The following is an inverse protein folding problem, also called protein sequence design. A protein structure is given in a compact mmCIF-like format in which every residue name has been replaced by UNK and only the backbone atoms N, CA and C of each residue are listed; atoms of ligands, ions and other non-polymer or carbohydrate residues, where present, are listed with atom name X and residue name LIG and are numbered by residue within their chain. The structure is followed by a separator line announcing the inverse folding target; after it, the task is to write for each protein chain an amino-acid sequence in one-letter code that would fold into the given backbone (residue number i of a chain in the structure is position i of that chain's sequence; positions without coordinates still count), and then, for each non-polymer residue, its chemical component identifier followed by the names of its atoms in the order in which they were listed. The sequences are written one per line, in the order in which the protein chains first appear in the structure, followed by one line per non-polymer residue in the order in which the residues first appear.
data_IF_396080806008
#
_entry.id   IF_396080806008
#
_cell.length_a   1.000
_cell.length_b   1.000
_cell.length_c   1.000
_cell.angle_alpha   90.00
_cell.angle_beta   90.00
_cell.angle_gamma   90.00
#
_symmetry.space_group_name_H-M   'P 1'
#
loop_
_entity.id
_entity.type
_entity.pdbx_description
1 polymer ?
#
# COMPACT_ATOMS: atom_id res chain seq x y z
N UNK A 1 13.84 -15.92 -13.09
CA UNK A 1 13.93 -14.76 -14.11
C UNK A 1 13.92 -15.11 -15.70
N UNK A 2 13.27 -15.42 -16.19
CA UNK A 2 13.15 -15.83 -18.03
C UNK A 2 14.54 -15.13 -18.21
N UNK A 3 15.26 -13.80 -18.02
CA UNK A 3 16.49 -13.50 -18.67
C UNK A 3 17.86 -13.95 -17.79
N UNK A 4 17.61 -14.80 -17.13
CA UNK A 4 18.75 -15.12 -15.85
C UNK A 4 19.44 -14.32 -15.17
N UNK A 5 18.52 -13.33 -14.91
CA UNK A 5 18.99 -11.69 -13.75
C UNK A 5 18.64 -12.66 -12.52
N UNK A 6 19.54 -12.53 -11.81
CA UNK A 6 19.75 -13.01 -10.33
C UNK A 6 19.94 -11.56 -9.32
N UNK A 7 18.99 -11.67 -8.36
CA UNK A 7 19.33 -10.26 -7.44
C UNK A 7 19.62 -11.06 -5.88
N UNK A 8 20.42 -10.61 -5.53
CA UNK A 8 21.18 -10.68 -3.94
C UNK A 8 21.03 -9.58 -3.22
N UNK A 9 20.69 -9.32 -2.20
CA UNK A 9 20.93 -8.82 -1.22
C UNK A 9 22.35 -8.96 -0.37
N UNK A 10 23.73 -8.07 -0.37
CA UNK A 10 24.52 -8.14 0.35
C UNK A 10 24.77 -7.15 1.08
N UNK A 11 24.93 -7.47 2.43
CA UNK A 11 25.93 -6.93 3.64
C UNK A 11 27.36 -5.82 2.87
N UNK A 12 26.93 -4.27 3.15
CA UNK A 12 28.03 -3.50 2.90
C UNK A 12 29.41 -4.03 3.21
N UNK A 13 29.60 -4.53 4.28
CA UNK A 13 30.90 -5.30 4.73
C UNK A 13 31.22 -6.10 3.73
N UNK A 14 30.43 -7.70 2.90
CA UNK A 14 30.68 -8.59 2.42
C UNK A 14 31.58 -8.55 1.28
N UNK A 15 32.89 -9.16 1.75
CA UNK A 15 34.19 -9.09 0.82
C UNK A 15 33.82 -10.21 -0.54
N UNK A 16 33.13 -10.97 -0.26
CA UNK A 16 32.44 -11.75 -1.20
C UNK A 16 31.32 -12.19 -1.37
N UNK A 17 30.27 -12.24 -2.49
CA UNK A 17 28.94 -13.09 -2.48
C UNK A 17 29.00 -14.72 -2.85
N UNK A 18 28.64 -15.73 -2.23
CA UNK A 18 28.43 -16.84 -2.78
C UNK A 18 27.07 -17.33 -3.09
N UNK A 19 26.69 -17.64 -4.00
CA UNK A 19 25.56 -17.95 -4.13
C UNK A 19 25.61 -19.02 -5.80
N UNK A 20 24.17 -19.50 -5.79
CA UNK A 20 24.01 -20.61 -6.64
C UNK A 20 23.06 -20.54 -7.78
N UNK A 21 22.75 -21.14 -8.64
CA UNK A 21 21.40 -20.92 -8.99
C UNK A 21 21.13 -22.33 -10.14
N UNK A 22 20.04 -22.50 -11.34
CA UNK A 22 20.06 -23.62 -11.90
C UNK A 22 19.84 -24.52 -11.13
N UNK A 23 18.25 -24.56 -10.59
CA UNK A 23 17.72 -26.02 -9.62
C UNK A 23 18.80 -26.62 -8.94
N UNK A 24 19.72 -25.58 -8.40
CA UNK A 24 20.32 -25.95 -7.29
C UNK A 24 21.62 -26.63 -7.60
N UNK A 25 22.12 -26.63 -9.54
CA UNK A 25 23.47 -27.11 -9.61
C UNK A 25 24.54 -26.29 -9.95
N UNK A 26 24.52 -24.91 -9.68
CA UNK A 26 26.00 -24.17 -9.97
C UNK A 26 26.15 -23.17 -8.70
N UNK A 27 26.97 -23.52 -8.13
CA UNK A 27 27.48 -22.19 -7.17
C UNK A 27 28.70 -21.14 -7.85
N UNK A 28 28.63 -20.33 -7.34
CA UNK A 28 29.48 -18.77 -7.70
C UNK A 28 30.19 -18.21 -6.67
N UNK A 29 30.86 -17.69 -7.23
CA UNK A 29 31.89 -17.04 -5.89
C UNK A 29 31.87 -15.58 -6.62
N UNK A 30 31.21 -13.87 -6.17
CA UNK A 30 31.82 -13.08 -6.61
C UNK A 30 32.26 -12.31 -5.64
N UNK A 31 33.84 -12.01 -5.89
CA UNK A 31 34.67 -11.29 -5.25
C UNK A 31 34.22 -9.87 -5.28
N UNK A 32 33.64 -8.83 -4.47
CA UNK A 32 33.08 -7.58 -4.60
C UNK A 32 34.38 -6.46 -4.50
N UNK A 33 34.48 -5.88 -5.71
CA UNK A 33 35.81 -4.81 -5.38
C UNK A 33 35.20 -4.06 -4.61
N UNK A 34 35.97 -3.09 -3.95
CA UNK A 34 35.86 -2.06 -3.15
C UNK A 34 35.07 -1.28 -2.58
N UNK A 35 33.76 -1.31 -3.73
CA UNK A 35 32.77 -0.33 -3.93
C UNK A 35 31.26 -1.25 -3.40
N UNK A 36 31.20 -1.39 -2.61
CA UNK A 36 29.94 -1.71 -2.28
C UNK A 36 28.71 -0.57 -2.52
N UNK A 37 27.50 -1.59 -2.77
CA UNK A 37 26.26 -0.60 -3.35
C UNK A 37 25.49 -0.20 -1.91
N UNK A 38 25.84 1.54 -1.81
CA UNK A 38 25.12 2.13 -0.83
C UNK A 38 24.14 1.94 -0.17
N UNK A 39 23.54 1.94 0.67
CA UNK A 39 22.33 1.22 1.23
C UNK A 39 20.96 2.05 0.19
N UNK A 40 20.25 1.44 -0.65
CA UNK A 40 19.21 1.95 -1.83
C UNK A 40 20.21 1.35 -2.91
N UNK A 41 21.22 1.20 -3.40
CA UNK A 41 21.87 0.79 -4.23
C UNK A 41 21.97 -0.40 -4.77
N UNK A 42 22.08 -0.97 -6.25
CA UNK A 42 22.34 -2.50 -6.71
C UNK A 42 23.26 -2.11 -7.56
N UNK A 43 24.25 -3.79 -7.44
CA UNK A 43 25.11 -3.67 -8.60
C UNK A 43 24.80 -4.80 -9.27
N UNK A 44 24.79 -4.96 -10.89
CA UNK A 44 24.52 -5.88 -11.10
C UNK A 44 26.15 -6.81 -11.82
N UNK A 45 26.43 -7.79 -11.63
CA UNK A 45 27.43 -9.30 -12.00
C UNK A 45 26.99 -9.79 -12.95
N UNK A 46 27.74 -10.11 -13.89
CA UNK A 46 27.57 -11.18 -14.81
C UNK A 46 28.08 -13.05 -14.01
N UNK A 47 27.50 -13.49 -14.15
CA UNK A 47 28.29 -14.59 -13.42
C UNK A 47 28.57 -15.73 -15.01
N UNK A 48 29.68 -15.63 -15.40
CA UNK A 48 29.75 -16.60 -16.73
C UNK A 48 29.98 -18.35 -16.30
N UNK A 49 29.13 -19.02 -16.88
CA UNK A 49 28.86 -20.30 -16.83
C UNK A 49 29.78 -21.26 -16.31
N UNK A 50 29.58 -21.40 -14.71
CA UNK A 50 30.26 -22.34 -13.80
C UNK A 50 28.73 -23.22 -13.64
N UNK A 51 29.39 -24.34 -12.85
CA UNK A 51 28.30 -25.11 -11.74
C UNK A 51 27.78 -25.01 -10.74
N UNK A 52 26.64 -25.53 -10.42
CA UNK A 52 25.74 -25.16 -9.46
C UNK A 52 24.81 -25.85 -8.61
N UNK A 53 24.18 -24.67 -7.82
CA UNK A 53 22.94 -25.62 -7.04
C UNK A 53 22.00 -23.98 -6.36
N UNK A 54 21.24 -23.88 -6.66
CA UNK A 54 20.61 -22.91 -5.87
C UNK A 54 19.16 -24.47 -5.08
N UNK A 55 19.62 -23.58 -3.94
CA UNK A 55 18.91 -23.89 -2.74
C UNK A 55 18.30 -23.23 -1.93
N UNK A 56 16.89 -23.03 -1.97
CA UNK A 56 16.28 -21.73 -1.06
C UNK A 56 16.71 -20.37 -1.20
N UNK A 57 16.00 -19.91 -2.25
CA UNK A 57 15.91 -17.85 -2.67
C UNK A 57 15.01 -17.67 -1.06
N UNK A 58 15.67 -17.31 -0.33
CA UNK A 58 14.73 -16.64 0.68
C UNK A 58 14.62 -15.47 0.91
N UNK A 59 13.72 -14.67 0.26
CA UNK A 59 13.62 -13.25 -0.13
C UNK A 59 14.12 -12.39 0.83
N UNK A 60 15.35 -11.81 0.30
CA UNK A 60 15.92 -10.78 2.05
C UNK A 60 13.98 -9.72 2.50
N UNK A 61 14.31 -9.82 3.87
CA UNK A 61 13.57 -9.22 5.22
C UNK A 61 13.68 -7.67 4.18
N UNK A 62 14.59 -7.33 3.80
CA UNK A 62 15.10 -5.61 3.65
C UNK A 62 15.43 -5.39 2.00
N UNK A 63 14.32 -6.17 0.95
CA UNK A 63 14.26 -5.51 -0.38
C UNK A 63 14.58 -4.20 -0.66
N UNK A 64 14.70 -3.23 -1.84
CA UNK A 64 14.33 -2.21 -2.15
C UNK A 64 12.95 -2.34 -2.30
N UNK A 65 11.67 -1.54 -1.92
CA UNK A 65 10.48 -2.21 -2.36
C UNK A 65 10.06 -1.55 -3.73
N UNK A 66 9.32 -1.85 -4.65
CA UNK A 66 9.13 -1.75 -5.59
C UNK A 66 7.50 -1.81 -5.48
N UNK A 67 6.29 -0.69 -6.43
CA UNK A 67 4.94 -0.81 -6.22
C UNK A 67 4.54 -2.43 -7.43
N UNK A 68 3.93 -3.05 -6.53
CA UNK A 68 3.35 -4.40 -6.89
C UNK A 68 4.09 -5.46 -6.11
N UNK A 69 4.85 -5.11 -5.16
CA UNK A 69 5.58 -6.52 -4.40
C UNK A 69 4.60 -6.82 -3.52
N UNK A 70 4.96 -7.79 -2.66
CA UNK A 70 3.70 -8.12 -2.51
C UNK A 70 4.50 -8.41 -0.57
N UNK A 71 3.68 -7.35 0.52
CA UNK A 71 4.57 -7.57 1.62
C UNK A 71 3.64 -8.77 2.33
N UNK A 72 4.40 -9.61 3.53
CA UNK A 72 3.92 -10.67 3.54
C UNK A 72 4.47 -10.75 5.44
N UNK A 73 4.68 -11.48 6.08
CA UNK A 73 4.43 -11.27 7.20
C UNK A 73 4.69 -13.13 7.80
N UNK A 74 5.40 -13.32 8.65
CA UNK A 74 5.86 -14.99 9.31
C UNK A 74 6.13 -14.57 11.15
N UNK A 75 6.16 -15.70 11.79
CA UNK A 75 6.11 -15.46 13.19
C UNK A 75 5.19 -14.79 13.73
N UNK A 76 3.98 -15.05 13.44
CA UNK A 76 2.76 -14.57 13.90
C UNK A 76 2.44 -12.97 13.61
N UNK A 77 3.16 -12.21 12.43
CA UNK A 77 3.53 -10.42 12.21
C UNK A 77 4.57 -10.48 12.73
N UNK A 78 5.26 -10.74 13.74
CA UNK A 78 6.29 -10.12 14.01
C UNK A 78 7.51 -9.66 13.28
N UNK A 79 7.55 -11.09 12.06
CA UNK A 79 8.29 -10.36 10.89
C UNK A 79 7.62 -10.10 9.24
N UNK A 80 7.92 -8.86 9.14
CA UNK A 80 7.58 -8.46 7.65
C UNK A 80 8.75 -8.98 6.63
N UNK A 81 8.59 -9.04 5.31
CA UNK A 81 9.65 -9.29 4.40
C UNK A 81 8.57 -9.06 2.80
N UNK A 82 9.46 -8.83 1.73
CA UNK A 82 9.11 -8.56 0.52
C UNK A 82 9.01 -9.95 -0.35
N UNK A 83 7.93 -10.03 -0.91
CA UNK A 83 8.32 -10.64 -1.79
C UNK A 83 8.11 -10.24 -3.27
N UNK A 84 8.79 -10.68 -4.53
CA UNK A 84 8.63 -10.00 -5.70
C UNK A 84 7.37 -9.65 -6.55
N UNK A 85 7.18 -8.68 -7.44
CA UNK A 85 5.84 -8.71 -7.72
C UNK A 85 5.47 -10.16 -9.55
N UNK A 86 6.75 -10.14 -9.22
CA UNK A 86 6.74 -11.20 -10.42
C UNK A 86 7.58 -12.45 -10.06
N UNK A 87 7.04 -12.90 -9.27
CA UNK A 87 7.06 -14.24 -8.14
C UNK A 87 6.10 -15.32 -8.62
N UNK A 88 6.27 -16.58 -8.70
CA UNK A 88 5.23 -17.48 -9.44
C UNK A 88 4.26 -17.81 -7.95
N UNK A 89 3.29 -18.16 -8.67
CA UNK A 89 1.62 -18.31 -7.60
C UNK A 89 2.41 -19.10 -6.94
N UNK A 90 3.20 -20.34 -7.14
CA UNK A 90 3.27 -21.22 -5.43
C UNK A 90 4.41 -20.39 -4.36
N UNK A 91 4.90 -19.85 -4.98
CA UNK A 91 5.86 -18.61 -4.46
C UNK A 91 4.97 -17.92 -3.24
N UNK A 92 4.24 -17.44 -4.52
CA UNK A 92 2.93 -16.45 -3.32
C UNK A 92 1.87 -17.38 -2.08
N UNK A 93 1.44 -18.24 -2.75
CA UNK A 93 0.67 -19.12 -1.94
C UNK A 93 1.57 -19.55 -1.11
N UNK A 94 2.91 -20.17 -0.86
CA UNK A 94 3.42 -20.51 0.25
C UNK A 94 3.58 -19.49 1.23
N UNK A 95 3.64 -18.30 0.99
CA UNK A 95 3.08 -16.78 2.42
C UNK A 95 2.25 -16.11 2.34
N UNK A 96 2.08 -15.91 4.08
CA UNK A 96 1.37 -14.87 4.11
C UNK A 96 1.17 -13.94 3.68
N UNK A 97 0.81 -13.94 2.90
CA UNK A 97 0.42 -12.49 1.83
C UNK A 97 -0.12 -11.54 2.73
N UNK A 98 -0.14 -10.16 3.28
CA UNK A 98 -0.96 -9.55 3.51
C UNK A 98 -1.56 -8.26 2.97
N UNK A 99 -0.41 -7.66 2.25
CA UNK A 99 -0.61 -6.34 1.41
C UNK A 99 0.12 -6.25 -0.42
N UNK A 100 0.16 -5.34 -0.61
CA UNK A 100 0.78 -4.67 -1.59
C UNK A 100 1.49 -3.49 -1.78
N UNK A 101 2.28 -3.24 -2.12
CA UNK A 101 3.07 -1.98 -1.73
C UNK A 101 2.37 -1.19 -3.19
N UNK A 102 2.14 -0.01 -2.88
CA UNK A 102 1.45 0.43 -3.88
C UNK A 102 1.95 2.38 -3.92
N UNK A 103 3.33 2.51 -3.12
CA UNK A 103 3.91 3.75 -2.70
C UNK A 103 5.44 3.46 -2.65
N UNK A 104 5.87 4.13 -3.10
CA UNK A 104 7.60 3.74 -2.45
C UNK A 104 8.46 5.41 -3.02
N UNK A 105 7.24 6.27 -3.53
CA UNK A 105 7.74 7.30 -3.54
C UNK A 105 7.89 8.09 -1.73
N UNK A 106 8.79 8.90 -0.88
CA UNK A 106 8.99 8.83 -0.07
C UNK A 106 8.36 10.50 0.30
N UNK A 107 8.47 11.26 -0.95
CA UNK A 107 7.75 12.50 -1.11
C UNK A 107 5.60 12.24 -0.92
N UNK A 108 5.51 10.98 -1.27
CA UNK A 108 4.08 10.74 -1.06
C UNK A 108 3.49 10.40 0.44
N UNK A 109 4.57 9.83 1.25
CA UNK A 109 4.68 9.93 2.56
C UNK A 109 4.19 10.47 3.59
N UNK A 110 3.27 9.72 4.54
CA UNK A 110 2.87 11.51 5.44
C UNK A 110 4.16 11.80 6.43
N UNK A 111 4.35 13.08 6.79
CA UNK A 111 5.31 13.17 7.99
C UNK A 111 4.89 12.35 9.09
N UNK A 112 3.59 12.00 9.40
CA UNK A 112 3.43 11.13 10.91
C UNK A 112 3.76 9.96 10.57
N UNK A 113 3.47 9.27 9.45
CA UNK A 113 4.22 7.86 9.25
C UNK A 113 5.25 7.59 9.47
N UNK A 114 6.63 8.96 8.87
CA UNK A 114 8.04 9.11 8.68
C UNK A 114 7.97 9.46 10.13
N UNK A 115 7.56 10.34 11.10
CA UNK A 115 8.07 10.01 12.32
C UNK A 115 8.16 8.41 13.41
N UNK A 116 6.48 8.00 12.79
CA UNK A 116 6.23 6.76 13.49
C UNK A 116 7.42 5.70 12.92
N UNK A 117 7.78 5.71 12.13
CA UNK A 117 9.07 4.76 11.69
C UNK A 117 10.82 4.84 11.88
N UNK A 118 10.16 6.04 12.94
CA UNK A 118 11.70 6.82 13.11
C UNK A 118 12.28 7.24 12.38
N UNK A 119 11.92 7.85 11.13
CA UNK A 119 12.51 8.80 10.32
C UNK A 119 12.30 8.60 8.87
N UNK A 120 12.84 9.32 7.59
CA UNK A 120 12.74 8.91 6.66
C UNK A 120 13.71 7.96 5.71
N UNK A 121 14.69 7.52 6.93
CA UNK A 121 15.77 6.52 5.95
C UNK A 121 15.30 5.47 6.52
N UNK A 122 14.03 4.93 7.68
CA UNK A 122 13.67 3.95 7.72
C UNK A 122 12.34 3.73 6.82
N UNK A 123 11.89 4.58 5.97
CA UNK A 123 10.57 4.36 5.20
C UNK A 123 11.28 3.99 4.00
N UNK A 124 10.35 2.65 3.62
CA UNK A 124 10.49 1.75 2.78
C UNK A 124 9.42 2.01 1.13
N UNK A 125 8.33 2.17 2.23
CA UNK A 125 7.02 2.22 1.15
C UNK A 125 5.54 2.13 2.23
N UNK A 126 4.23 2.60 1.58
CA UNK A 126 3.44 2.28 1.74
C UNK A 126 2.54 0.87 0.91
N UNK A 127 1.57 0.01 2.46
CA UNK A 127 1.18 -0.98 1.38
C UNK A 127 -0.31 -1.25 1.61
N UNK A 128 -0.92 -1.43 0.90
CA UNK A 128 -2.67 -1.65 0.61
C UNK A 128 -2.80 -3.28 1.18
N UNK A 129 -3.88 -3.74 2.36
CA UNK A 129 -4.24 -4.81 2.55
C UNK A 129 -4.71 -5.13 1.26
N UNK A 130 -4.92 -6.64 1.25
CA UNK A 130 -5.34 -7.58 0.06
C UNK A 130 -6.82 -7.66 0.70
N UNK A 131 -7.47 -7.28 1.65
CA UNK A 131 -8.64 -7.80 2.72
C UNK A 131 -9.76 -6.52 2.85
N UNK A 132 -11.14 -6.59 2.65
CA UNK A 132 -11.41 -5.41 3.07
C UNK A 132 -12.12 -6.30 4.68
N UNK A 133 -11.72 -5.22 5.67
CA UNK A 133 -11.87 -5.34 6.53
C UNK A 133 -13.12 -5.71 7.38
N UNK A 134 -13.80 -4.38 6.84
CA UNK A 134 -15.59 -4.25 7.19
C UNK A 134 -16.44 -3.56 5.75
N UNK A 135 -17.36 -3.79 5.95
CA UNK A 135 -18.45 -3.00 4.89
C UNK A 135 -19.05 -2.32 6.01
N UNK A 136 -19.44 -1.00 5.36
CA UNK A 136 -20.89 -0.41 5.31
C UNK A 136 -20.59 0.86 7.09
N UNK A 137 -19.53 0.91 7.37
CA UNK A 137 -18.80 1.70 7.84
C UNK A 137 -19.11 3.34 8.08
N UNK A 138 -19.60 3.87 8.71
CA UNK A 138 -19.84 5.29 9.62
C UNK A 138 -18.04 6.13 9.22
N UNK A 139 -18.03 7.11 9.05
CA UNK A 139 -16.81 7.72 9.22
C UNK A 139 -16.67 8.28 10.90
N UNK A 140 -17.58 8.93 11.17
CA UNK A 140 -17.86 9.27 12.51
C UNK A 140 -18.69 10.06 12.90
N UNK A 141 -18.35 11.14 13.85
CA UNK A 141 -19.61 11.99 14.27
C UNK A 141 -20.44 12.78 13.48
N UNK A 142 -21.31 12.86 13.20
CA UNK A 142 -22.40 13.78 12.18
C UNK A 142 -22.22 15.10 12.96
N UNK A 143 -21.62 16.89 11.98
CA UNK A 143 -21.98 18.23 12.87
C UNK A 143 -21.01 18.12 13.71
N UNK A 144 -19.31 17.33 14.13
CA UNK A 144 -18.60 17.42 14.30
C UNK A 144 -16.95 17.85 13.43
N UNK A 145 -16.59 18.85 13.75
CA UNK A 145 -15.33 19.25 13.11
C UNK A 145 -13.96 18.89 13.69
N UNK A 146 -13.59 17.74 12.90
CA UNK A 146 -12.36 16.94 13.66
C UNK A 146 -11.02 18.12 14.15
N UNK A 147 -11.16 18.84 13.45
CA UNK A 147 -9.89 19.82 13.32
C UNK A 147 -8.54 18.92 12.13
N UNK A 148 -9.06 18.11 11.75
CA UNK A 148 -8.15 17.63 10.06
C UNK A 148 -8.48 18.66 9.33
N UNK A 149 -7.06 18.15 7.92
CA UNK A 149 -7.04 19.57 7.21
C UNK A 149 -8.34 19.20 6.34
N UNK A 150 -8.82 20.24 5.95
CA UNK A 150 -10.03 20.41 5.09
C UNK A 150 -9.86 20.33 3.90
N UNK A 151 -9.85 19.33 3.09
CA UNK A 151 -9.39 19.13 1.44
C UNK A 151 -10.75 19.55 0.50
N UNK A 152 -10.74 20.75 0.28
CA UNK A 152 -11.94 21.08 -1.12
C UNK A 152 -11.25 21.27 -2.16
N UNK A 153 -9.92 21.61 -3.09
CA UNK A 153 -9.41 21.50 -4.06
C UNK A 153 -9.22 20.15 -4.70
N UNK A 154 -8.60 19.40 -5.67
CA UNK A 154 -8.17 18.69 -6.26
C UNK A 154 -6.99 18.57 -6.07
N UNK A 155 -6.12 19.30 -5.70
CA UNK A 155 -4.97 19.60 -5.36
C UNK A 155 -4.63 19.12 -3.26
N UNK A 156 -5.92 19.67 -2.50
CA UNK A 156 -5.63 19.63 -1.56
C UNK A 156 -5.75 18.15 -1.19
N UNK A 157 -6.87 17.55 -1.92
CA UNK A 157 -7.56 15.99 -1.64
C UNK A 157 -6.42 14.96 -2.20
N UNK A 158 -5.39 15.93 -3.41
CA UNK A 158 -4.38 14.77 -3.70
C UNK A 158 -3.10 15.16 -2.60
N UNK A 159 -2.91 15.80 -1.89
CA UNK A 159 -2.01 16.36 -0.98
C UNK A 159 -2.07 15.40 0.34
N UNK A 160 -3.64 15.41 0.69
CA UNK A 160 -3.84 14.86 2.01
C UNK A 160 -3.30 13.46 1.56
N UNK A 161 -1.97 12.70 2.71
CA UNK A 161 -1.16 11.69 2.34
C UNK A 161 -0.87 11.44 3.46
N UNK A 162 -2.08 11.88 4.80
CA UNK A 162 -1.52 11.86 6.09
C UNK A 162 -2.44 10.68 6.97
N UNK A 163 -2.68 9.67 6.39
CA UNK A 163 -3.44 8.28 7.02
C UNK A 163 -2.88 8.45 8.13
N UNK A 164 -2.05 7.87 8.28
CA UNK A 164 -1.70 7.22 10.07
C UNK A 164 -1.93 8.89 10.65
N UNK A 165 -1.26 9.78 10.73
CA UNK A 165 -1.69 11.06 10.98
C UNK A 165 -2.51 11.53 11.55
N UNK A 166 -4.19 11.07 10.32
CA UNK A 166 -5.37 11.89 10.76
C UNK A 166 -6.04 10.60 11.76
N UNK A 167 -5.54 9.55 11.62
CA UNK A 167 -6.11 8.36 12.62
C UNK A 167 -5.54 8.75 13.79
N UNK A 168 -4.28 8.99 14.23
CA UNK A 168 -3.62 9.27 15.46
C UNK A 168 -3.99 11.13 15.97
N UNK A 169 -5.27 11.38 15.17
CA UNK A 169 -5.51 12.40 15.57
C UNK A 169 -6.83 12.66 16.15
N UNK A 170 -7.70 11.70 15.24
CA UNK A 170 -8.86 10.95 15.66
C UNK A 170 -8.91 10.43 17.42
N UNK A 171 -7.96 9.28 17.57
CA UNK A 171 -7.37 8.66 18.64
C UNK A 171 -7.48 9.63 19.95
N UNK A 172 -5.98 10.40 19.74
CA UNK A 172 -5.43 11.30 20.60
C UNK A 172 -6.86 12.50 20.98
N UNK A 173 -7.53 12.83 20.20
CA UNK A 173 -8.35 14.08 20.65
C UNK A 173 -9.84 13.68 21.24
N UNK A 174 -10.14 11.81 20.93
CA UNK A 174 -11.45 11.55 21.09
C UNK A 174 -10.97 10.29 22.20
N UNK A 175 -9.79 10.04 22.53
CA UNK A 175 -9.42 9.28 23.21
C UNK A 175 -9.50 7.76 22.87
N UNK A 176 -10.10 7.86 22.45
CA UNK A 176 -10.97 6.52 21.55
C UNK A 176 -11.69 6.68 19.70
N UNK A 177 -11.84 4.88 19.02
CA UNK A 177 -12.20 5.38 17.70
C UNK A 177 -13.93 4.58 17.94
N UNK A 178 -14.47 4.57 19.42
CA UNK A 178 -15.65 3.91 19.79
C UNK A 178 -16.57 4.76 18.98
N UNK A 179 -17.11 6.30 17.96
CA UNK A 179 -17.77 6.86 17.54
C UNK A 179 -17.45 6.86 16.40
N UNK A 180 -15.92 5.88 15.84
CA UNK A 180 -15.43 6.28 14.69
C UNK A 180 -15.10 4.45 13.64
N UNK A 181 -16.47 4.32 13.46
CA UNK A 181 -16.54 2.88 12.74
C UNK A 181 -15.06 2.26 11.91
N UNK A 182 -15.23 3.21 10.65
CA UNK A 182 -14.26 2.84 9.86
C UNK A 182 -12.61 3.24 10.39
N UNK A 183 -12.31 4.09 10.92
CA UNK A 183 -10.93 4.18 12.06
C UNK A 183 -10.57 3.19 12.95
N UNK A 184 -11.83 2.46 13.43
CA UNK A 184 -11.89 1.43 14.82
C UNK A 184 -11.50 0.22 13.58
N UNK A 185 -12.06 0.18 12.91
CA UNK A 185 -11.87 -1.10 12.06
C UNK A 185 -10.85 -1.29 11.40
N UNK A 186 -10.17 -0.08 10.42
CA UNK A 186 -8.53 -0.31 10.49
C UNK A 186 -7.99 -0.42 10.75
N UNK A 187 -8.49 -0.01 12.79
CA UNK A 187 -7.35 -0.11 13.93
C UNK A 187 -7.69 -1.47 14.61
N UNK A 188 -8.33 -2.17 14.41
CA UNK A 188 -8.99 -3.24 15.38
C UNK A 188 -8.36 -4.30 14.50
N UNK A 189 -8.07 -3.92 13.26
CA UNK A 189 -7.53 -5.14 12.07
C UNK A 189 -5.63 -5.39 12.74
N UNK A 190 -5.33 -4.62 13.09
CA UNK A 190 -3.95 -4.98 13.81
C UNK A 190 -3.87 -6.26 15.00
N UNK A 191 -5.01 -6.66 15.45
CA UNK A 191 -5.47 -7.78 15.90
C UNK A 191 -5.41 -8.91 15.66
N UNK A 192 -5.97 -9.09 14.27
CA UNK A 192 -6.94 -9.72 13.16
C UNK A 192 -5.47 -10.19 12.24
N UNK A 193 -4.75 -9.24 12.25
CA UNK A 193 -3.60 -9.52 11.00
C UNK A 193 -2.18 -8.70 11.64
N UNK A 194 -1.64 -9.27 12.22
CA UNK A 194 -0.63 -8.60 13.33
C UNK A 194 0.53 -7.89 12.25
N UNK A 195 1.20 -7.24 12.12
CA UNK A 195 2.32 -6.92 11.56
C UNK A 195 3.63 -6.24 12.23
N UNK A 196 4.88 -6.21 12.03
CA UNK A 196 5.48 -5.94 12.54
C UNK A 196 5.85 -4.45 13.40
N UNK A 197 6.46 -4.43 14.83
CA UNK A 197 6.22 -2.61 15.49
C UNK A 197 6.94 -2.03 14.42
N UNK A 198 8.39 -2.36 13.74
CA UNK A 198 8.81 -1.82 13.30
C UNK A 198 7.92 -0.92 11.71
N UNK A 199 6.41 -0.96 11.76
CA UNK A 199 5.55 -0.44 10.61
C UNK A 199 4.76 0.88 11.63
N UNK A 200 3.91 1.45 10.85
CA UNK A 200 2.76 2.07 11.68
C UNK A 200 1.55 1.25 12.51
N UNK A 201 1.68 -0.10 11.76
CA UNK A 201 0.56 -0.67 12.00
C UNK A 201 -0.51 -0.29 10.93
N UNK A 202 -1.68 -0.91 10.82
CA UNK A 202 -2.94 -1.02 9.56
C UNK A 202 -3.44 0.44 10.76
N UNK A 203 -4.11 1.43 9.30
CA UNK A 203 -4.78 2.45 9.64
C UNK A 203 -5.38 2.92 8.16
N UNK A 204 -6.65 4.04 8.65
CA UNK A 204 -7.64 4.30 7.27
C UNK A 204 -6.95 4.89 6.16
N UNK A 205 -6.66 4.69 5.45
CA UNK A 205 -5.71 5.58 4.15
C UNK A 205 -6.57 6.90 4.10
N UNK A 206 -5.63 8.02 4.08
CA UNK A 206 -6.29 9.20 3.35
C UNK A 206 -6.43 9.12 1.94
N UNK A 207 -7.39 10.22 1.85
CA UNK A 207 -7.39 10.20 0.07
C UNK A 207 -6.68 10.57 -0.94
N UNK A 208 -5.53 11.34 -0.31
CA UNK A 208 -4.33 11.18 -1.12
C UNK A 208 -3.82 9.72 -1.47
N UNK A 209 -3.74 9.21 -0.58
CA UNK A 209 -3.33 7.54 -0.32
C UNK A 209 -4.16 6.87 -1.33
N UNK A 210 -5.49 6.97 -1.63
CA UNK A 210 -6.24 7.06 -2.29
C UNK A 210 -6.30 6.82 -3.61
N UNK A 211 -5.61 8.41 -4.11
CA UNK A 211 -4.85 8.54 -5.27
C UNK A 211 -4.14 7.83 -5.76
N UNK A 212 -2.85 7.30 -5.07
CA UNK A 212 -1.50 6.85 -5.22
C UNK A 212 -1.91 5.41 -5.54
N UNK A 213 -2.71 4.56 -4.64
CA UNK A 213 -3.11 3.31 -5.19
C UNK A 213 -4.29 3.21 -6.10
N UNK A 214 -4.77 4.26 -7.09
CA UNK A 214 -5.45 3.95 -7.96
C UNK A 214 -4.86 4.66 -9.45
N UNK A 215 -3.45 5.50 -8.97
CA UNK A 215 -2.55 5.89 -9.48
C UNK A 215 -1.73 4.43 -10.05
N UNK A 216 -1.28 3.92 -9.17
CA UNK A 216 -0.42 3.40 -9.06
C UNK A 216 -0.55 1.40 -9.16
N UNK A 217 -1.86 1.51 -9.14
CA UNK A 217 -1.86 0.10 -9.00
C UNK A 217 -3.18 -0.40 -9.80
N UNK A 218 -4.20 0.70 -10.15
CA UNK A 218 -5.25 0.74 -11.14
C UNK A 218 -5.40 1.20 -12.05
N UNK A 219 -4.13 1.44 -12.47
CA UNK A 219 -4.12 2.41 -14.24
C UNK A 219 -4.50 3.38 -14.19
N UNK A 220 -4.88 4.92 -13.17
CA UNK A 220 -5.90 6.05 -13.44
C UNK A 220 -4.55 6.62 -13.48
N UNK A 221 -5.40 7.91 -14.82
CA UNK A 221 -3.97 8.53 -14.96
C UNK A 221 -3.61 10.12 -13.96
N UNK A 222 -2.64 10.84 -14.34
CA UNK A 222 -2.18 11.94 -13.55
C UNK A 222 -3.18 12.80 -13.36
N UNK A 223 -3.09 13.18 -11.67
CA UNK A 223 -3.62 14.17 -11.29
C UNK A 223 -4.05 15.45 -12.15
N UNK A 224 -3.51 15.85 -13.37
CA UNK A 224 -3.53 16.74 -14.40
C UNK A 224 -4.66 16.59 -14.91
N UNK A 225 -5.09 14.56 -15.45
CA UNK A 225 -6.01 14.93 -16.28
C UNK A 225 -7.53 14.13 -15.33
N UNK A 226 -7.80 14.24 -14.29
CA UNK A 226 -8.86 14.35 -13.14
C UNK A 226 -9.83 15.91 -13.60
N UNK A 227 -11.00 15.46 -13.89
CA UNK A 227 -11.84 16.51 -13.77
C UNK A 227 -12.45 16.78 -12.41
N UNK A 228 -12.22 18.17 -12.01
CA UNK A 228 -12.84 18.64 -10.84
C UNK A 228 -14.15 18.94 -10.90
N UNK A 229 -14.79 18.66 -10.40
CA UNK A 229 -16.93 19.05 -10.61
C UNK A 229 -16.72 20.72 -10.06
N UNK A 230 -17.34 21.50 -10.42
CA UNK A 230 -17.49 22.67 -10.02
C UNK A 230 -18.99 23.66 -9.75
N UNK A 231 -20.13 22.63 -10.24
CA UNK A 231 -21.11 22.80 -9.83
C UNK A 231 -21.59 22.76 -8.40
N UNK A 232 -22.24 23.66 -7.81
CA UNK A 232 -22.51 24.69 -6.57
C UNK A 232 -23.15 23.24 -5.59
N UNK A 233 -24.09 22.34 -6.11
CA UNK A 233 -24.44 20.43 -5.82
C UNK A 233 -23.12 19.36 -5.55
N UNK A 234 -22.22 19.56 -6.30
CA UNK A 234 -21.57 18.64 -6.35
C UNK A 234 -19.88 19.58 -6.56
N UNK A 235 -19.69 20.58 -5.79
CA UNK A 235 -18.58 21.00 -6.06
C UNK A 235 -17.48 20.02 -5.35
N UNK A 236 -16.37 20.12 -5.66
CA UNK A 236 -14.78 19.43 -4.64
C UNK A 236 -15.07 17.98 -5.26
N UNK A 237 -15.72 17.58 -6.17
CA UNK A 237 -15.98 16.36 -6.46
C UNK A 237 -15.28 15.70 -7.14
N UNK A 238 -14.30 14.96 -7.64
CA UNK A 238 -13.19 14.36 -8.32
C UNK A 238 -13.66 13.34 -9.40
N UNK A 239 -13.27 13.33 -11.00
CA UNK A 239 -13.63 12.50 -11.41
C UNK A 239 -12.88 11.85 -13.01
N UNK A 240 -12.56 10.75 -12.82
CA UNK A 240 -12.00 10.13 -14.08
C UNK A 240 -13.27 10.14 -14.79
N UNK A 241 -13.30 9.69 -16.32
CA UNK A 241 -13.71 9.02 -16.99
C UNK A 241 -13.27 8.13 -17.46
N UNK A 242 -13.74 6.86 -18.51
CA UNK A 242 -13.33 6.08 -19.22
C UNK A 242 -11.90 5.62 -18.85
N UNK A 243 -11.70 5.13 -17.53
CA UNK A 243 -10.66 4.49 -17.21
C UNK A 243 -10.48 3.08 -17.09
N UNK A 244 -11.50 2.73 -18.41
CA UNK A 244 -11.61 0.83 -18.26
C UNK A 244 -11.68 0.18 -17.22
N UNK A 245 -11.53 -0.77 -16.86
CA UNK A 245 -11.71 -1.65 -16.06
C UNK A 245 -10.58 -1.76 -14.37
N UNK A 246 -10.79 -0.89 -13.25
CA UNK A 246 -9.97 -0.19 -12.81
C UNK A 246 -10.03 -1.30 -11.99
N UNK A 247 -11.27 -2.02 -11.20
CA UNK A 247 -11.54 -3.10 -10.35
C UNK A 247 -10.72 -4.40 -10.46
N UNK A 248 -10.86 -4.83 -12.05
CA UNK A 248 -9.53 -5.99 -12.89
C UNK A 248 -8.04 -5.37 -12.55
N UNK A 249 -7.79 -4.11 -13.05
CA UNK A 249 -6.46 -4.01 -12.75
C UNK A 249 -6.06 -3.60 -11.23
N UNK A 250 -6.79 -3.61 -10.53
CA UNK A 250 -6.57 -3.49 -8.62
C UNK A 250 -6.17 -5.38 -8.64
N UNK A 251 -7.07 -5.74 -8.54
CA UNK A 251 -7.35 -7.30 -9.01
C UNK A 251 -6.36 -8.22 -9.65
N UNK A 252 -5.68 -7.78 -10.45
CA UNK A 252 -4.37 -8.29 -11.17
C UNK A 252 -3.23 -8.11 -10.71
N UNK A 253 -3.33 -7.64 -9.77
CA UNK A 253 -2.06 -7.35 -8.53
C UNK A 253 -2.16 -8.99 -7.76
N UNK A 254 -3.07 -8.99 -7.17
CA UNK A 254 -3.82 -10.16 -6.17
C UNK A 254 -3.50 -11.53 -6.83
N UNK A 255 -4.10 -11.48 -8.27
CA UNK A 255 -3.96 -12.80 -9.33
C UNK A 255 -3.54 -14.13 -8.36
N UNK A 256 -1.92 -13.98 -8.18
CA UNK A 256 -1.24 -15.18 -7.60
C UNK A 256 -1.84 -15.30 -5.87
N UNK A 257 -2.44 -14.62 -5.26
CA UNK A 257 -2.86 -14.73 -3.91
C UNK A 257 -3.95 -16.04 -3.75
N UNK A 258 -3.73 -16.73 -2.86
CA UNK A 258 -4.74 -17.85 -2.73
C UNK A 258 -6.47 -17.05 -2.49
N UNK A 259 -7.36 -17.71 -3.32
CA UNK A 259 -8.84 -17.05 -3.39
C UNK A 259 -9.41 -16.70 -1.64
N UNK A 260 -9.09 -17.18 -0.73
CA UNK A 260 -9.32 -17.42 0.38
C UNK A 260 -8.82 -16.41 1.16
N UNK A 261 -7.44 -15.88 1.01
CA UNK A 261 -6.81 -14.91 1.44
C UNK A 261 -6.61 -13.83 1.10
N UNK A 262 -7.31 -13.04 -0.33
CA UNK A 262 -8.05 -12.29 -0.70
C UNK A 262 -9.32 -11.31 -0.57
N UNK A 263 -9.69 -10.55 -0.60
CA UNK A 263 -10.69 -10.02 -1.06
C UNK A 263 -10.79 -8.85 -2.65
N UNK A 264 -11.53 -9.53 -3.40
CA UNK A 264 -11.11 -8.62 -4.45
C UNK A 264 -12.56 -7.67 -4.70
N UNK A 265 -11.77 -6.60 -5.66
CA UNK A 265 -12.24 -5.35 -5.69
C UNK A 265 -13.59 -5.84 -6.97
N UNK A 266 -15.04 -5.00 -6.68
CA UNK A 266 -15.85 -5.64 -7.37
C UNK A 266 -16.46 -4.42 -8.22
N UNK A 267 -17.17 -4.43 -8.80
CA UNK A 267 -17.98 -3.15 -9.48
C UNK A 267 -19.15 -2.78 -8.68
N UNK A 268 -19.01 -1.14 -8.76
CA UNK A 268 -19.81 -0.01 -7.96
C UNK A 268 -19.42 -0.60 -6.20
N UNK A 269 -18.15 -0.26 -5.92
CA UNK A 269 -17.33 -0.31 -4.45
C UNK A 269 -17.32 1.10 -4.27
N UNK A 270 -16.97 1.02 -3.23
CA UNK A 270 -17.13 2.41 -2.37
C UNK A 270 -15.62 1.78 -1.11
N UNK A 271 -14.97 3.15 -1.05
CA UNK A 271 -14.32 3.25 0.14
C UNK A 271 -13.54 4.53 0.89
N UNK A 272 -13.92 4.21 2.11
CA UNK A 272 -13.81 5.00 2.85
C UNK A 272 -12.64 5.58 3.08
N UNK A 273 -12.12 6.81 3.26
CA UNK A 273 -10.66 7.78 3.69
C UNK A 273 -10.77 8.22 4.61
N UNK A 274 -9.75 8.73 5.73
CA UNK A 274 -9.34 9.53 6.80
C UNK A 274 -9.41 10.64 6.05
N UNK A 275 -9.77 11.33 5.04
CA UNK A 275 -9.92 12.82 5.13
C UNK A 275 -11.35 13.52 4.82
N UNK A 276 -11.17 14.12 5.85
CA UNK A 276 -12.31 15.27 6.03
C UNK A 276 -12.88 16.48 5.27
N UNK A 277 -13.72 16.50 4.95
CA UNK A 277 -13.92 17.20 3.71
C UNK A 277 -14.93 18.77 4.71
N UNK A 278 -15.51 18.40 5.75
CA UNK A 278 -16.47 19.51 6.49
C UNK A 278 -16.44 18.56 7.95
N UNK A 279 -17.22 19.62 8.49
CA UNK A 279 -17.72 18.79 9.62
C UNK A 279 -19.14 17.97 9.67
N UNK A 280 -19.53 18.10 8.31
CA UNK A 280 -20.67 17.15 8.00
C UNK A 280 -20.68 15.98 6.90
N UNK A 281 -19.31 16.05 6.36
CA UNK A 281 -18.66 14.92 5.69
C UNK A 281 -17.43 15.26 5.44
N UNK A 282 -17.46 13.64 4.95
CA UNK A 282 -15.82 12.90 4.50
C UNK A 282 -15.77 12.74 3.37
N UNK A 283 -14.30 12.61 2.66
CA UNK A 283 -14.18 12.12 1.57
C UNK A 283 -14.50 10.52 1.56
N UNK A 284 -14.81 9.69 -0.13
CA UNK A 284 -15.01 8.53 -0.13
C UNK A 284 -14.61 8.15 -1.45
N UNK A 285 -13.77 7.00 -1.74
CA UNK A 285 -14.25 6.83 -3.28
C UNK A 285 -14.84 5.70 -3.83
N UNK A 286 -15.78 5.61 -5.46
CA UNK A 286 -16.39 4.65 -5.78
C UNK A 286 -15.53 4.28 -7.06
N UNK A 287 -15.45 3.36 -7.04
CA UNK A 287 -14.86 1.89 -8.26
C UNK A 287 -16.54 1.93 -9.37
N UNK A 288 -16.62 2.39 -10.34
CA UNK A 288 -17.52 1.93 -11.22
C UNK A 288 -16.87 1.89 -12.68
N UNK A 289 -16.90 0.10 -12.79
CA UNK A 289 -16.89 -0.13 -14.14
C UNK A 289 -17.76 -0.04 -15.24
N UNK A 290 -18.92 -0.31 -14.50
CA UNK A 290 -19.90 0.02 -15.08
C UNK A 290 -20.21 1.38 -16.51
N UNK A 291 -19.21 2.10 -15.63
CA UNK A 291 -19.65 3.85 -16.21
C UNK A 291 -17.80 4.14 -17.19
N UNK A 292 -17.16 3.31 -16.70
CA UNK A 292 -15.89 3.86 -16.50
C UNK A 292 -15.35 4.38 -15.76
N UNK A 293 -15.47 4.53 -14.71
CA UNK A 293 -15.59 5.84 -13.98
C UNK A 293 -15.10 5.68 -12.64
N UNK A 294 -14.14 6.73 -12.17
CA UNK A 294 -13.43 6.49 -10.32
C UNK A 294 -13.96 8.04 -10.35
N UNK A 295 -14.59 7.83 -8.77
CA UNK A 295 -15.12 9.04 -8.00
C UNK A 295 -14.35 9.13 -7.04
N UNK A 296 -13.77 10.64 -7.04
CA UNK A 296 -13.73 10.68 -5.22
C UNK A 296 -14.95 11.67 -5.00
N UNK A 297 -15.87 11.38 -4.09
CA UNK A 297 -16.98 12.49 -3.69
C UNK A 297 -17.19 12.77 -2.15
N UNK A 298 -17.67 13.70 -1.49
CA UNK A 298 -17.90 14.03 -0.46
C UNK A 298 -19.53 12.94 -0.07
N UNK A 299 -19.60 12.69 1.35
CA UNK A 299 -20.52 12.10 1.94
C UNK A 299 -20.77 12.41 3.17
N UNK A 300 -22.12 12.04 3.56
CA UNK A 300 -22.52 12.18 5.12
C UNK A 300 -21.29 11.73 6.06
N UNK A 301 -20.49 12.38 7.11
CA UNK A 301 -19.33 11.27 8.07
C UNK A 301 -20.55 9.94 8.66
N UNK A 302 -21.82 10.18 8.85
CA UNK A 302 -23.10 9.25 9.59
C UNK A 302 -23.02 8.02 8.26
N UNK A 303 -23.07 8.46 7.45
CA UNK A 303 -23.30 7.53 5.84
C UNK A 303 -22.50 6.23 6.48
N UNK A 304 -23.21 5.25 6.43
CA UNK A 304 -22.52 3.84 6.92
C UNK A 304 -22.60 2.55 5.37
N UNK A 305 -22.29 3.53 4.16
CA UNK A 305 -21.93 2.40 2.66
C UNK A 305 -20.76 2.23 2.58
N UNK A 306 -20.09 2.58 2.73
CA UNK A 306 -18.72 2.54 2.07
C UNK A 306 -17.68 1.26 2.87
N UNK A 307 -16.58 0.78 2.24
CA UNK A 307 -15.83 -0.21 3.03
C UNK A 307 -14.78 -0.01 3.29
N UNK A 308 -13.80 -0.91 4.19
CA UNK A 308 -12.74 -0.35 4.81
C UNK A 308 -11.96 -1.08 4.53
N UNK A 309 -10.62 -0.56 3.45
CA UNK A 309 -9.52 -1.16 3.41
C UNK A 309 -8.22 -0.10 3.69
N UNK A 310 -7.98 -1.21 4.79
CA UNK A 310 -6.85 -0.40 5.50
C UNK A 310 -4.93 -0.14 4.73
N UNK A 311 -4.68 0.45 4.91
CA UNK A 311 -3.51 0.76 5.14
C UNK A 311 -2.21 0.55 5.97
N UNK A 312 -0.63 0.65 5.55
CA UNK A 312 0.47 0.67 6.99
C UNK A 312 1.65 1.66 5.70
N UNK A 313 2.45 1.75 6.91
CA UNK A 313 3.40 2.14 6.23
C UNK A 313 5.13 1.35 7.04
N UNK A 314 5.91 1.29 6.08
CA UNK A 314 7.10 0.08 6.71
C UNK A 314 8.48 0.61 6.06
#
# INVERSE_FOLDING_TARGET
MADGTYRYLVHSSMPTIEGCYDGGNREFTITTSASHPVVGEYKRYKVDGAAETIKNVTYAESGIARIGDFYCTKDNGTTGYLIPKEADETTVQAATVVGIVFQTDKSRIGAKEKEKLGGEGNVHGLVMAVKNIATRQAWGLFGMDEGLTTCRTKADNYNDISGYGNCEHIRTNRGNFDSYPAFKAAYDYNTTCPVPATTTGWYLPASGQWWDILQNLGGCPALADVTQQTSPDIAGEFLWKSQGDVPAALNKWMENIAVGDKDTFNNLVSFCSSSEHSKYHTWYWILNNFQGMVRCIWASKFDGSDNVRPVLAF
#
